data_IF_673187530069
#
_entry.id   IF_673187530069
#
_cell.length_a   1.000
_cell.length_b   1.000
_cell.length_c   1.000
_cell.angle_alpha   90.00
_cell.angle_beta   90.00
_cell.angle_gamma   90.00
#
_symmetry.space_group_name_H-M   'P 1'
#
loop_
_entity.id
_entity.type
_entity.pdbx_description
1 polymer ?
#
# COMPACT_ATOMS: atom_id res chain seq x y z
N UNK A 1 21.36 -1.40 -33.80
CA UNK A 1 21.84 -2.16 -32.58
C UNK A 1 20.36 -1.40 -31.54
N UNK A 2 19.52 -2.02 -32.30
CA UNK A 2 18.30 -0.93 -31.34
C UNK A 2 17.80 -1.62 -29.97
N UNK A 3 18.51 -1.41 -28.82
CA UNK A 3 18.56 -1.77 -27.41
C UNK A 3 17.16 -1.51 -26.51
N UNK A 4 16.08 -1.95 -27.03
CA UNK A 4 14.71 -1.58 -25.94
C UNK A 4 14.94 -1.74 -24.36
N UNK A 5 14.34 -0.80 -24.46
CA UNK A 5 14.56 -0.74 -22.76
C UNK A 5 13.70 -1.20 -22.42
N UNK A 6 13.96 -2.08 -21.08
CA UNK A 6 12.74 -3.21 -20.43
C UNK A 6 12.16 -1.73 -19.94
N UNK A 7 11.22 -1.28 -19.82
CA UNK A 7 10.48 -0.80 -19.00
C UNK A 7 9.64 -2.01 -17.46
N UNK A 8 10.59 -1.34 -16.65
CA UNK A 8 10.48 -2.18 -15.35
C UNK A 8 8.85 -1.78 -14.87
N UNK A 9 8.25 -3.33 -14.33
CA UNK A 9 6.74 -3.07 -14.22
C UNK A 9 6.88 -2.53 -12.66
N UNK A 10 5.53 -1.64 -12.78
CA UNK A 10 5.39 -0.59 -11.53
C UNK A 10 4.19 -1.12 -11.32
N UNK A 11 4.57 -1.39 -9.49
CA UNK A 11 3.55 -1.82 -8.63
C UNK A 11 3.09 -1.20 -7.54
N UNK A 12 1.25 -0.57 -8.10
CA UNK A 12 0.85 0.19 -7.06
C UNK A 12 0.51 -0.39 -5.89
N UNK A 13 1.22 -0.15 -4.82
CA UNK A 13 1.23 0.40 -3.33
C UNK A 13 0.34 1.83 -2.84
N UNK A 14 -0.44 1.10 -1.48
CA UNK A 14 -1.41 2.08 -0.91
C UNK A 14 -0.43 3.02 -0.04
N UNK A 15 -0.36 3.69 0.41
CA UNK A 15 0.62 5.00 1.24
C UNK A 15 -0.19 5.56 2.19
N UNK A 16 0.44 5.44 3.41
CA UNK A 16 -0.88 7.04 3.87
C UNK A 16 -0.15 7.78 3.67
N UNK A 17 -1.22 9.07 3.34
CA UNK A 17 -1.13 10.28 3.07
C UNK A 17 -0.67 11.33 3.94
N UNK A 18 0.35 11.90 3.78
CA UNK A 18 0.85 12.80 5.23
C UNK A 18 0.96 14.21 4.65
N UNK A 19 0.16 13.98 3.56
CA UNK A 19 -0.44 16.12 3.09
C UNK A 19 -1.35 16.45 3.68
N UNK A 20 -1.49 17.57 3.72
CA UNK A 20 -2.36 18.34 4.21
C UNK A 20 -3.83 18.35 3.92
N UNK A 21 -3.51 18.17 2.67
CA UNK A 21 -4.69 17.99 1.45
C UNK A 21 -5.37 16.09 1.41
N UNK A 22 -6.52 15.93 1.77
CA UNK A 22 -6.61 14.76 1.46
C UNK A 22 -6.93 13.90 -0.01
N UNK A 23 -6.52 12.67 -0.42
CA UNK A 23 -6.28 12.55 -1.36
C UNK A 23 -7.70 12.19 -2.38
N UNK A 24 -8.61 12.98 -3.26
CA UNK A 24 -9.71 12.48 -3.46
C UNK A 24 -10.04 11.88 -4.88
N UNK A 25 -8.63 11.65 -5.40
CA UNK A 25 -8.87 11.28 -7.02
C UNK A 25 -9.86 10.39 -7.55
N UNK A 26 -10.12 9.31 -6.55
CA UNK A 26 -11.38 7.98 -7.08
C UNK A 26 -12.61 8.11 -6.10
N UNK A 27 -12.86 9.23 -6.16
CA UNK A 27 -14.07 10.17 -5.20
C UNK A 27 -14.93 10.91 -5.98
N UNK A 28 -14.09 11.93 -6.12
CA UNK A 28 -14.39 13.21 -6.54
C UNK A 28 -13.47 14.29 -6.82
N UNK A 29 -14.06 15.29 -7.29
CA UNK A 29 -13.27 16.54 -7.30
C UNK A 29 -14.03 17.72 -6.19
N UNK A 30 -12.57 18.73 -5.65
CA UNK A 30 -13.26 19.31 -4.76
C UNK A 30 -12.99 20.71 -5.51
N UNK A 31 -14.09 21.59 -5.43
CA UNK A 31 -14.02 22.78 -7.02
C UNK A 31 -13.05 23.67 -6.50
N UNK A 32 -12.90 24.40 -4.98
CA UNK A 32 -12.22 25.51 -4.33
C UNK A 32 -10.68 25.08 -4.10
N UNK A 33 -9.85 25.25 -4.26
CA UNK A 33 -8.68 25.57 -3.41
C UNK A 33 -8.76 25.40 -2.14
N UNK A 34 -7.73 23.95 -1.62
CA UNK A 34 -7.74 23.61 0.02
C UNK A 34 -6.61 24.84 0.73
N UNK A 35 -6.96 25.90 1.90
CA UNK A 35 -6.05 26.40 2.45
C UNK A 35 -4.95 25.70 2.43
N UNK A 36 -3.89 26.36 2.05
CA UNK A 36 -2.35 26.05 1.81
C UNK A 36 -1.73 26.68 3.03
N UNK A 37 -1.11 25.48 4.18
CA UNK A 37 -0.04 25.80 5.34
C UNK A 37 0.82 26.52 4.70
N UNK A 38 1.58 27.37 5.51
CA UNK A 38 2.88 28.26 4.91
C UNK A 38 3.79 27.04 5.07
N UNK A 39 4.90 27.73 4.56
CA UNK A 39 6.02 26.80 3.36
C UNK A 39 6.67 26.26 4.75
N UNK A 40 6.98 24.66 4.86
CA UNK A 40 7.60 24.05 5.69
C UNK A 40 9.06 24.41 5.38
N UNK A 41 10.32 24.25 6.45
CA UNK A 41 11.63 24.16 6.31
C UNK A 41 11.91 22.69 5.46
N UNK A 42 12.92 23.24 4.65
CA UNK A 42 13.50 21.86 3.72
C UNK A 42 13.92 20.43 4.68
N UNK A 43 12.52 19.69 4.28
CA UNK A 43 12.83 17.95 5.39
C UNK A 43 11.60 18.17 6.55
N UNK A 44 11.49 18.96 6.11
CA UNK A 44 10.15 19.29 7.44
C UNK A 44 8.79 18.92 6.78
N UNK A 45 8.06 18.06 7.75
CA UNK A 45 6.55 18.01 7.44
C UNK A 45 6.02 19.20 7.37
N UNK A 46 5.04 19.34 6.83
CA UNK A 46 4.57 20.92 6.69
C UNK A 46 3.51 21.10 8.29
N UNK A 47 3.07 19.47 9.09
CA UNK A 47 2.87 20.21 10.33
C UNK A 47 3.80 20.90 11.23
N UNK A 48 4.91 20.60 11.28
CA UNK A 48 6.26 21.03 12.50
C UNK A 48 5.99 22.09 13.07
N UNK A 49 5.97 23.21 12.32
CA UNK A 49 5.86 24.33 13.38
C UNK A 49 4.59 25.14 13.33
N UNK A 50 3.71 24.49 12.87
CA UNK A 50 2.11 25.18 13.04
C UNK A 50 1.41 25.35 14.62
N UNK A 51 1.08 25.47 15.35
CA UNK A 51 0.19 25.23 16.29
C UNK A 51 -0.86 24.24 16.33
N UNK A 52 -1.58 23.32 17.26
CA UNK A 52 -2.51 22.63 17.12
C UNK A 52 -3.78 23.24 16.52
N UNK A 53 -4.06 24.11 16.34
CA UNK A 53 -5.39 24.83 16.08
C UNK A 53 -4.79 24.98 14.55
N UNK A 54 -3.92 25.70 14.08
CA UNK A 54 -3.32 25.81 12.55
C UNK A 54 -3.19 24.43 11.94
N UNK A 55 -2.84 23.72 12.78
CA UNK A 55 -2.88 22.03 12.16
C UNK A 55 -4.00 21.69 11.79
N UNK A 56 -5.57 21.81 12.91
CA UNK A 56 -6.65 21.52 12.82
C UNK A 56 -7.08 22.32 11.51
N UNK A 57 -7.27 23.63 10.93
CA UNK A 57 -7.59 24.63 10.47
C UNK A 57 -7.09 23.73 9.13
N UNK A 58 -5.78 23.77 8.56
CA UNK A 58 -4.84 23.42 7.06
C UNK A 58 -5.09 21.79 6.87
N UNK A 59 -5.37 21.33 8.21
CA UNK A 59 -5.47 19.51 7.73
C UNK A 59 -7.61 19.39 7.78
N UNK A 60 -7.46 19.04 6.72
CA UNK A 60 -8.90 18.84 5.94
C UNK A 60 -9.20 17.12 6.25
N UNK A 61 -10.25 16.87 6.73
CA UNK A 61 -10.45 15.30 7.03
C UNK A 61 -10.99 15.03 5.92
N UNK A 62 -11.01 13.69 5.24
CA UNK A 62 -12.04 13.48 4.23
C UNK A 62 -13.53 13.56 4.74
N UNK A 63 -14.25 13.16 6.01
CA UNK A 63 -15.17 13.61 6.33
C UNK A 63 -15.73 14.82 6.15
N UNK A 64 -15.09 16.15 6.64
CA UNK A 64 -14.70 17.31 6.51
C UNK A 64 -15.29 17.81 4.81
N UNK A 65 -14.54 17.00 4.01
CA UNK A 65 -14.56 17.31 2.57
C UNK A 65 -15.49 16.50 1.93
N UNK A 66 -16.39 15.60 2.21
CA UNK A 66 -17.22 14.78 1.63
C UNK A 66 -18.98 15.82 1.93
N UNK A 67 -18.59 16.35 3.46
CA UNK A 67 -20.01 16.87 3.94
C UNK A 67 -20.11 18.31 3.42
N UNK A 68 -18.80 18.82 2.87
CA UNK A 68 -18.99 20.54 2.48
C UNK A 68 -19.81 20.22 1.12
N UNK A 69 -20.60 21.49 0.72
CA UNK A 69 -20.70 21.93 -0.35
C UNK A 69 -19.72 21.90 -2.13
N UNK A 70 -18.44 21.96 -1.66
CA UNK A 70 -17.47 22.19 -2.76
C UNK A 70 -17.03 20.87 -2.85
N UNK A 71 -17.48 19.80 -2.65
CA UNK A 71 -16.94 18.48 -2.96
C UNK A 71 -18.32 18.17 -4.04
N UNK A 72 -17.60 17.80 -5.15
CA UNK A 72 -18.69 17.30 -6.29
C UNK A 72 -17.90 15.87 -6.46
N UNK A 73 -19.06 14.93 -6.15
CA UNK A 73 -18.89 13.24 -5.55
C UNK A 73 -18.77 12.65 -6.93
N UNK A 74 -18.74 11.35 -7.17
CA UNK A 74 -18.41 10.55 -8.38
C UNK A 74 -19.76 9.98 -8.86
N UNK A 75 -21.02 10.04 -9.61
CA UNK A 75 -21.90 9.29 -9.91
C UNK A 75 -22.41 7.71 -8.91
N UNK A 76 -20.86 7.05 -8.52
CA UNK A 76 -20.95 5.85 -7.57
C UNK A 76 -21.17 6.16 -6.61
N UNK A 77 -21.24 7.42 -5.63
CA UNK A 77 -21.61 7.47 -4.15
C UNK A 77 -22.74 7.61 -4.23
N UNK A 78 -23.17 6.85 -3.19
CA UNK A 78 -24.92 6.43 -3.34
C UNK A 78 -25.55 7.83 -2.62
N UNK A 79 -26.72 8.10 -2.73
CA UNK A 79 -27.30 9.75 -2.98
C UNK A 79 -28.50 9.57 -1.27
N UNK A 80 -29.00 7.95 -1.33
CA UNK A 80 -30.43 8.31 -0.59
C UNK A 80 -30.18 6.69 -0.20
N UNK A 81 -30.85 6.43 0.92
CA UNK A 81 -30.87 5.34 1.69
C UNK A 81 -30.88 3.86 0.49
N UNK A 82 -31.97 4.21 -0.43
CA UNK A 82 -31.85 2.98 -1.71
C UNK A 82 -31.04 2.66 -2.35
N UNK A 83 -30.29 3.58 -2.86
CA UNK A 83 -28.61 3.28 -3.39
C UNK A 83 -27.77 2.88 -2.58
N UNK A 84 -27.75 3.14 -0.98
CA UNK A 84 -27.26 2.33 0.08
C UNK A 84 -27.33 0.53 0.05
N UNK A 85 -28.66 0.36 0.29
CA UNK A 85 -28.98 -1.19 0.12
C UNK A 85 -28.92 -1.86 -1.12
N UNK A 86 -28.73 -0.92 -2.45
CA UNK A 86 -28.86 -1.78 -4.11
C UNK A 86 -27.10 -2.23 -4.07
N UNK A 87 -26.25 -1.27 -3.25
CA UNK A 87 -24.97 -1.81 -2.95
C UNK A 87 -24.24 -2.13 -2.43
N UNK A 88 -25.10 -3.20 -1.57
CA UNK A 88 -24.92 -3.83 -0.65
C UNK A 88 -24.19 -5.21 -1.05
N UNK A 89 -23.54 -5.56 -0.74
CA UNK A 89 -22.70 -7.05 -0.88
C UNK A 89 -24.16 -8.05 -1.09
N UNK A 90 -24.89 -8.02 -0.64
CA UNK A 90 -26.05 -8.93 -0.33
C UNK A 90 -26.59 -9.39 -2.06
N UNK A 91 -25.83 -10.72 -1.93
CA UNK A 91 -27.85 -11.32 -3.17
C UNK A 91 -28.13 -12.53 -3.02
N UNK A 92 -29.53 -12.18 -2.79
CA UNK A 92 -30.38 -13.51 -2.48
C UNK A 92 -30.19 -14.32 -2.97
N UNK A 93 -29.78 -14.61 -4.60
CA UNK A 93 -29.91 -15.64 -5.61
C UNK A 93 -28.47 -17.04 -5.32
N UNK A 94 -27.50 -15.90 -4.77
CA UNK A 94 -26.08 -16.96 -4.57
C UNK A 94 -25.99 -17.59 -3.11
N UNK A 95 -26.92 -16.74 -1.62
CA UNK A 95 -26.42 -16.89 -0.32
C UNK A 95 -27.54 -17.87 0.26
N UNK A 96 -27.49 -19.09 0.62
CA UNK A 96 -27.98 -19.91 1.08
C UNK A 96 -28.47 -19.64 2.82
N UNK A 97 -27.59 -18.96 3.46
CA UNK A 97 -26.84 -18.42 4.74
C UNK A 97 -27.19 -17.02 5.19
N UNK A 98 -27.90 -15.99 4.48
CA UNK A 98 -27.45 -14.75 4.39
C UNK A 98 -27.27 -14.03 6.33
N UNK A 99 -26.00 -13.37 6.42
CA UNK A 99 -25.93 -12.71 8.06
C UNK A 99 -26.62 -11.25 7.55
N UNK A 100 -27.16 -10.89 8.89
CA UNK A 100 -28.16 -9.48 9.01
C UNK A 100 -27.19 -8.15 8.46
N UNK A 101 -25.55 -8.73 8.75
CA UNK A 101 -24.55 -7.56 8.11
C UNK A 101 -24.52 -7.52 6.73
N UNK A 102 -24.90 -8.62 6.05
CA UNK A 102 -24.45 -8.66 4.24
C UNK A 102 -25.12 -7.35 3.74
N UNK A 103 -26.88 -7.41 4.41
CA UNK A 103 -27.48 -6.49 3.64
C UNK A 103 -27.19 -4.74 3.85
N UNK A 104 -25.92 -4.28 4.85
CA UNK A 104 -25.77 -3.45 5.00
C UNK A 104 -23.88 -2.70 4.83
N UNK A 105 -23.48 -4.71 4.62
CA UNK A 105 -22.35 -4.47 4.37
C UNK A 105 -22.03 -4.02 2.62
N UNK A 106 -21.12 -3.01 2.41
CA UNK A 106 -20.94 -2.44 1.40
C UNK A 106 -19.88 -2.92 0.50
N UNK A 107 -20.21 -3.69 -0.41
CA UNK A 107 -19.01 -3.66 -1.89
C UNK A 107 -17.48 -2.96 -1.77
N UNK A 108 -17.94 -1.53 -1.46
CA UNK A 108 -16.50 -1.01 -1.74
C UNK A 108 -15.75 -1.15 -0.33
N UNK A 109 -16.49 -1.69 0.74
CA UNK A 109 -15.59 -1.78 2.17
C UNK A 109 -14.76 -3.25 2.08
N UNK A 110 -15.37 -4.09 1.22
CA UNK A 110 -14.65 -5.38 1.04
C UNK A 110 -13.39 -5.47 -0.05
N UNK A 111 -12.11 -5.69 0.36
CA UNK A 111 -10.94 -4.98 -0.46
C UNK A 111 -10.88 -6.29 -1.43
N UNK A 112 -11.41 -7.76 -1.08
CA UNK A 112 -11.75 -9.12 -1.93
C UNK A 112 -12.75 -9.31 -2.12
N UNK A 113 -13.44 -9.96 -3.08
CA UNK A 113 -14.71 -10.66 -3.35
C UNK A 113 -14.23 -11.93 -4.08
N UNK A 114 -14.71 -12.97 -4.06
CA UNK A 114 -14.62 -14.77 -4.06
C UNK A 114 -15.64 -14.61 -5.95
N UNK A 115 -15.08 -14.91 -6.32
CA UNK A 115 -15.08 -15.32 -7.58
C UNK A 115 -15.58 -16.62 -7.63
N UNK A 116 -16.52 -17.28 -8.16
CA UNK A 116 -16.95 -18.56 -8.27
C UNK A 116 -16.24 -19.24 -9.61
N UNK A 117 -15.81 -18.61 -10.07
CA UNK A 117 -15.13 -19.04 -11.66
C UNK A 117 -13.47 -19.75 -11.24
N UNK A 118 -13.07 -19.53 -10.80
CA UNK A 118 -11.77 -20.60 -10.21
C UNK A 118 -11.31 -20.28 -8.57
N UNK A 119 -11.36 -21.18 -7.94
CA UNK A 119 -11.16 -21.91 -6.74
C UNK A 119 -9.96 -21.18 -6.06
N UNK A 120 -8.94 -20.80 -6.71
CA UNK A 120 -8.22 -19.78 -5.65
C UNK A 120 -8.70 -18.10 -6.34
N UNK A 121 -8.84 -17.77 -6.89
CA UNK A 121 -9.30 -16.41 -7.57
C UNK A 121 -10.11 -15.40 -6.25
N UNK A 122 -9.31 -15.01 -5.73
CA UNK A 122 -8.97 -13.75 -4.96
C UNK A 122 -9.26 -12.48 -5.90
N UNK A 123 -10.55 -11.80 -6.26
CA UNK A 123 -9.81 -10.58 -6.91
C UNK A 123 -9.96 -9.53 -5.78
N UNK A 124 -8.67 -8.70 -6.28
CA UNK A 124 -8.80 -7.33 -5.33
C UNK A 124 -9.66 -6.35 -6.15
N UNK A 125 -10.76 -6.35 -5.42
CA UNK A 125 -11.64 -4.89 -6.10
C UNK A 125 -11.16 -3.72 -5.90
N UNK A 126 -11.10 -2.55 -6.74
CA UNK A 126 -11.01 -1.37 -7.06
C UNK A 126 -12.02 -0.64 -6.59
N UNK A 127 -11.78 -0.43 -4.98
CA UNK A 127 -13.18 0.67 -4.62
C UNK A 127 -12.79 2.02 -4.78
N UNK A 128 -13.73 2.65 -5.34
CA UNK A 128 -13.62 4.18 -5.72
C UNK A 128 -13.60 4.64 -4.57
N UNK A 129 -13.70 4.31 -3.46
CA UNK A 129 -13.89 4.93 -2.46
C UNK A 129 -12.77 4.85 -1.28
N UNK A 130 -12.19 5.83 -0.93
CA UNK A 130 -10.63 6.57 -0.09
C UNK A 130 -11.55 6.23 1.33
N UNK A 131 -11.21 5.04 1.92
CA UNK A 131 -12.21 4.83 3.44
C UNK A 131 -10.68 5.33 4.32
N UNK A 132 -9.01 5.07 3.81
CA UNK A 132 -8.71 5.77 4.89
C UNK A 132 -7.64 7.15 3.98
N UNK A 133 -7.19 7.94 4.53
CA UNK A 133 -6.62 9.16 4.12
C UNK A 133 -5.16 8.29 3.60
N UNK A 134 -4.94 7.95 2.25
CA UNK A 134 -4.21 7.00 1.80
C UNK A 134 -4.12 7.20 0.27
N UNK A 135 -3.14 7.29 -0.37
CA UNK A 135 -2.87 7.99 -1.90
C UNK A 135 -2.13 6.31 -2.43
N UNK A 136 -2.61 6.22 -3.55
CA UNK A 136 -1.64 5.24 -4.68
C UNK A 136 -0.55 5.59 -5.40
N UNK A 137 0.34 5.50 -4.48
CA UNK A 137 1.75 5.15 -5.26
C UNK A 137 2.21 4.19 -6.29
N UNK A 138 2.92 4.78 -7.78
CA UNK A 138 3.32 3.66 -8.68
C UNK A 138 4.84 3.84 -8.34
N UNK A 139 5.06 2.79 -7.27
CA UNK A 139 6.41 2.25 -7.34
C UNK A 139 7.20 1.22 -8.56
N UNK A 140 8.83 1.69 -8.63
CA UNK A 140 9.18 0.77 -9.60
C UNK A 140 8.86 -0.90 -8.65
N UNK A 141 8.65 -1.98 -9.39
CA UNK A 141 8.48 -3.23 -8.77
C UNK A 141 10.12 -3.08 -8.88
N UNK A 142 10.70 -2.98 -7.61
CA UNK A 142 11.90 -4.07 -6.96
C UNK A 142 12.37 -4.80 -7.94
N UNK A 143 13.54 -5.83 -8.09
CA UNK A 143 13.21 -6.93 -8.37
C UNK A 143 13.25 -7.83 -7.36
N UNK A 144 12.40 -9.13 -7.63
CA UNK A 144 12.04 -9.56 -6.28
C UNK A 144 12.72 -10.82 -5.18
N UNK A 145 14.19 -10.18 -5.58
CA UNK A 145 15.51 -10.31 -4.67
C UNK A 145 15.44 -9.08 -3.69
N UNK A 146 14.87 -8.07 -3.79
CA UNK A 146 15.32 -6.92 -3.21
C UNK A 146 14.29 -6.94 -1.58
N UNK A 147 14.64 -8.28 -1.27
CA UNK A 147 14.11 -8.25 0.38
C UNK A 147 15.50 -7.11 0.88
N UNK A 148 15.44 -5.96 1.59
CA UNK A 148 16.39 -5.20 1.97
C UNK A 148 17.05 -5.88 2.95
N UNK A 149 18.15 -6.79 2.60
CA UNK A 149 19.57 -7.37 2.82
C UNK A 149 19.80 -6.15 4.38
N UNK A 150 19.33 -7.10 5.88
CA UNK A 150 19.69 -6.80 7.01
C UNK A 150 21.27 -7.47 7.00
N UNK A 151 22.44 -6.36 6.32
CA UNK A 151 23.79 -7.14 6.46
C UNK A 151 23.74 -6.98 7.64
N UNK A 152 23.31 -8.33 8.73
CA UNK A 152 23.98 -8.53 10.08
C UNK A 152 25.59 -9.03 9.93
N UNK A 153 26.39 -8.23 10.69
CA UNK A 153 27.63 -8.72 10.71
C UNK A 153 28.56 -8.27 11.96
N UNK A 154 29.33 -8.54 12.35
CA UNK A 154 30.37 -8.59 14.05
C UNK A 154 30.94 -7.61 13.19
N UNK A 155 30.56 -6.17 14.35
CA UNK A 155 30.78 -5.15 14.50
C UNK A 155 32.87 -4.67 14.60
N UNK A 156 32.76 -6.21 14.94
CA UNK A 156 34.32 -6.40 15.76
C UNK A 156 35.00 -7.15 14.29
N UNK A 157 36.57 -6.92 14.01
CA UNK A 157 37.29 -8.08 13.17
C UNK A 157 37.85 -8.71 13.99
N UNK A 158 37.19 -9.55 14.66
CA UNK A 158 37.94 -11.01 15.82
C UNK A 158 37.96 -12.23 14.61
N UNK A 159 39.08 -12.66 14.82
CA UNK A 159 39.85 -13.66 13.76
C UNK A 159 38.67 -14.21 13.68
N UNK A 160 38.40 -15.08 12.50
CA UNK A 160 37.52 -16.31 12.01
C UNK A 160 37.81 -17.88 13.28
N UNK A 161 39.33 -17.72 13.61
CA UNK A 161 39.58 -19.15 14.29
C UNK A 161 39.47 -18.86 15.87
N UNK A 162 38.53 -17.06 16.14
CA UNK A 162 38.29 -17.26 17.66
C UNK A 162 37.29 -17.95 17.96
N UNK A 163 35.82 -18.10 17.45
CA UNK A 163 34.98 -18.66 17.98
C UNK A 163 34.56 -20.09 18.34
N UNK A 164 34.61 -19.92 20.00
CA UNK A 164 35.17 -21.80 20.37
C UNK A 164 33.05 -22.21 20.50
N UNK A 165 33.37 -23.30 19.95
CA UNK A 165 31.82 -23.58 20.52
C UNK A 165 31.04 -24.24 19.39
N UNK A 166 31.87 -23.68 17.92
CA UNK A 166 30.68 -24.14 16.74
C UNK A 166 30.73 -25.71 16.46
N UNK A 167 29.76 -26.38 16.68
CA UNK A 167 28.85 -27.41 16.21
C UNK A 167 29.88 -27.87 14.26
N UNK A 168 30.90 -28.43 14.33
CA UNK A 168 31.42 -28.53 12.94
C UNK A 168 29.99 -30.01 12.02
N UNK A 169 29.10 -29.29 11.90
CA UNK A 169 28.47 -29.79 10.73
C UNK A 169 28.99 -29.22 9.68
N UNK A 170 28.25 -29.47 8.27
CA UNK A 170 29.43 -29.63 6.94
C UNK A 170 28.81 -28.10 6.08
N UNK A 171 28.49 -27.02 7.08
CA UNK A 171 27.82 -25.87 6.60
C UNK A 171 28.58 -24.71 8.11
N UNK A 172 29.79 -24.51 8.14
CA UNK A 172 30.78 -23.67 8.94
C UNK A 172 31.50 -22.97 7.89
N UNK A 173 31.81 -21.47 8.40
CA UNK A 173 32.43 -20.24 7.58
C UNK A 173 33.81 -20.63 7.07
N UNK A 174 34.23 -21.86 7.09
CA UNK A 174 35.41 -21.98 6.12
C UNK A 174 34.90 -23.55 5.13
N UNK A 175 34.03 -23.78 4.93
CA UNK A 175 33.36 -24.54 3.98
C UNK A 175 32.25 -23.91 3.32
N UNK A 176 31.77 -22.51 3.17
CA UNK A 176 31.20 -21.82 1.94
C UNK A 176 31.76 -20.57 1.93
N UNK A 177 32.60 -20.47 0.79
CA UNK A 177 33.37 -20.08 0.69
C UNK A 177 32.97 -17.93 -0.14
N UNK A 178 31.80 -18.04 0.42
CA UNK A 178 31.00 -16.64 -0.26
C UNK A 178 30.70 -16.74 -1.54
N UNK A 179 30.61 -17.99 -1.97
CA UNK A 179 29.65 -17.95 -3.50
C UNK A 179 28.26 -17.60 -3.59
N UNK A 180 27.83 -16.39 -3.20
CA UNK A 180 26.72 -16.04 -3.94
C UNK A 180 26.20 -16.86 -5.04
N UNK A 181 25.04 -17.70 -4.70
CA UNK A 181 23.76 -18.47 -5.99
C UNK A 181 23.21 -17.46 -6.87
N UNK A 182 23.18 -17.62 -7.74
CA UNK A 182 22.28 -17.35 -9.13
C UNK A 182 20.74 -17.28 -8.30
N UNK A 183 19.80 -16.46 -8.33
CA UNK A 183 18.83 -16.38 -7.67
C UNK A 183 17.91 -17.29 -8.17
N UNK A 184 17.49 -17.14 -9.60
CA UNK A 184 16.91 -17.95 -10.22
C UNK A 184 17.10 -19.46 -10.02
N UNK A 185 18.25 -20.44 -10.02
CA UNK A 185 18.63 -21.45 -10.48
C UNK A 185 19.04 -21.88 -8.76
N UNK A 186 19.92 -21.02 -7.96
CA UNK A 186 20.54 -21.97 -7.36
C UNK A 186 22.25 -22.01 -8.28
N UNK A 187 22.55 -22.00 -9.14
CA UNK A 187 23.89 -22.24 -9.55
C UNK A 187 25.03 -21.30 -9.19
N UNK A 188 25.85 -21.60 -9.31
CA UNK A 188 26.71 -20.42 -8.90
C UNK A 188 27.55 -19.68 -10.12
N UNK A 189 27.66 -18.45 -9.33
CA UNK A 189 28.50 -17.60 -10.61
C UNK A 189 29.55 -17.83 -11.06
N UNK A 190 29.59 -18.28 -11.93
CA UNK A 190 31.01 -18.46 -13.13
C UNK A 190 31.69 -17.00 -13.54
N UNK A 191 32.33 -16.97 -12.88
CA UNK A 191 33.59 -16.00 -13.11
C UNK A 191 34.52 -16.03 -14.37
#
# INVERSE_FOLDING_TARGET
MNCKSNKMAKVKIRVRNVWYEPDLSTEGIYLCPMPQPPQAPAGALWFTNLKPYERLFYHQTLNSVRKSKRFLATPEIPSDSLDFQLQSRYDHSSEIFPERVDTLLQRETCTCERTDDTSDGIVELSSFRVLKNVKTVQLPAGDNQDHPLKIGGIKEKISPHSVKLINSGVHNQLVNNGFSRQTGDGNFFRY
#
